data_IF_349583342976
#
_entry.id   IF_349583342976
#
_cell.length_a   1.000
_cell.length_b   1.000
_cell.length_c   1.000
_cell.angle_alpha   90.00
_cell.angle_beta   90.00
_cell.angle_gamma   90.00
#
_symmetry.space_group_name_H-M   'P 1'
#
loop_
_entity.id
_entity.type
_entity.pdbx_description
1 polymer ?
#
# COMPACT_ATOMS: atom_id res chain seq x y z
N UNK A 1 -71.98 -24.21 36.98
CA UNK A 1 -70.36 -25.54 37.64
C UNK A 1 -69.48 -23.99 37.85
N UNK A 2 -69.37 -24.19 39.07
CA UNK A 2 -67.95 -23.06 39.63
C UNK A 2 -66.90 -23.55 39.09
N UNK A 3 -66.23 -22.46 38.16
CA UNK A 3 -64.83 -22.86 37.96
C UNK A 3 -63.70 -22.88 38.95
N UNK A 4 -63.34 -24.08 39.98
CA UNK A 4 -62.11 -23.91 40.51
C UNK A 4 -60.94 -23.39 39.71
N UNK A 5 -60.52 -22.06 40.26
CA UNK A 5 -59.24 -21.38 40.05
C UNK A 5 -58.15 -22.09 40.90
N UNK A 6 -57.30 -22.71 40.10
CA UNK A 6 -56.28 -23.32 40.50
C UNK A 6 -54.85 -22.90 40.91
N UNK A 7 -54.92 -22.16 41.88
CA UNK A 7 -53.59 -21.20 42.65
C UNK A 7 -52.45 -21.69 41.68
N UNK A 8 -52.05 -22.70 41.25
CA UNK A 8 -50.94 -22.75 40.31
C UNK A 8 -51.03 -22.11 39.04
N UNK A 9 -52.04 -21.85 38.69
CA UNK A 9 -52.18 -21.08 37.06
C UNK A 9 -51.66 -20.16 36.70
N UNK A 10 -51.49 -19.18 37.83
CA UNK A 10 -51.20 -17.47 38.21
C UNK A 10 -49.88 -17.88 38.14
N UNK A 11 -49.35 -18.77 39.18
CA UNK A 11 -47.37 -18.76 38.92
C UNK A 11 -46.87 -19.35 37.48
N UNK A 12 -47.21 -20.18 36.89
CA UNK A 12 -46.81 -20.77 35.66
C UNK A 12 -47.26 -19.41 34.48
N UNK A 13 -48.55 -18.28 34.70
CA UNK A 13 -48.15 -17.63 33.75
C UNK A 13 -47.68 -16.27 33.90
N UNK A 14 -46.95 -16.07 35.43
CA UNK A 14 -46.15 -14.90 35.31
C UNK A 14 -44.88 -15.70 35.13
N UNK A 15 -44.44 -16.91 35.80
CA UNK A 15 -42.88 -17.71 35.05
C UNK A 15 -43.18 -17.85 33.55
N UNK A 16 -43.92 -17.87 33.13
CA UNK A 16 -43.91 -17.79 31.27
C UNK A 16 -43.77 -16.59 30.48
N UNK A 17 -43.99 -15.31 31.65
CA UNK A 17 -44.02 -14.22 31.03
C UNK A 17 -42.74 -13.09 31.50
N UNK A 18 -41.74 -13.69 32.61
CA UNK A 18 -40.65 -13.74 32.64
C UNK A 18 -39.21 -14.31 31.93
N UNK A 19 -40.18 -15.86 31.48
CA UNK A 19 -39.11 -16.36 30.42
C UNK A 19 -39.31 -15.72 29.33
N UNK A 20 -40.49 -15.28 29.07
CA UNK A 20 -40.31 -14.04 27.30
C UNK A 20 -39.56 -13.11 27.56
N UNK A 21 -39.67 -12.16 28.48
CA UNK A 21 -38.99 -10.80 28.76
C UNK A 21 -37.55 -11.43 29.19
N UNK A 22 -37.02 -12.30 29.69
CA UNK A 22 -35.59 -12.66 29.72
C UNK A 22 -34.78 -13.22 27.83
N UNK A 23 -35.83 -13.96 27.67
CA UNK A 23 -35.57 -14.57 26.40
C UNK A 23 -35.35 -13.29 25.00
N UNK A 24 -35.77 -12.33 25.28
CA UNK A 24 -36.19 -11.05 24.63
C UNK A 24 -35.19 -9.99 24.57
N UNK A 25 -34.79 -10.22 26.09
CA UNK A 25 -32.99 -9.45 26.45
C UNK A 25 -31.74 -9.70 25.76
N UNK A 26 -32.04 -11.06 25.89
CA UNK A 26 -30.84 -12.09 25.86
C UNK A 26 -31.32 -11.58 24.26
N UNK A 27 -31.81 -12.15 23.12
CA UNK A 27 -31.70 -12.03 22.02
C UNK A 27 -31.20 -10.44 21.86
N UNK A 28 -31.51 -9.45 22.22
CA UNK A 28 -31.04 -8.04 21.92
C UNK A 28 -29.72 -7.69 22.49
N UNK A 29 -29.14 -8.57 23.47
CA UNK A 29 -27.98 -8.53 23.88
C UNK A 29 -27.05 -9.11 22.88
N UNK A 30 -27.56 -10.07 22.34
CA UNK A 30 -26.92 -11.17 21.39
C UNK A 30 -26.58 -10.34 19.75
N UNK A 31 -27.55 -9.59 19.77
CA UNK A 31 -27.78 -8.69 18.94
C UNK A 31 -26.67 -7.51 17.99
N UNK A 32 -26.85 -6.88 19.88
CA UNK A 32 -25.99 -6.03 20.02
C UNK A 32 -24.56 -6.50 20.28
N UNK A 33 -23.94 -7.37 20.98
CA UNK A 33 -22.34 -7.89 20.48
C UNK A 33 -21.89 -8.51 19.52
N UNK A 34 -23.45 -9.06 18.60
CA UNK A 34 -23.00 -9.06 17.08
C UNK A 34 -22.39 -8.39 16.43
N UNK A 35 -23.31 -7.23 16.57
CA UNK A 35 -22.85 -5.82 15.76
C UNK A 35 -21.24 -5.49 15.85
N UNK A 36 -20.99 -5.12 17.49
CA UNK A 36 -19.81 -5.18 17.97
C UNK A 36 -18.83 -6.07 17.39
N UNK A 37 -18.82 -6.85 17.29
CA UNK A 37 -17.95 -7.77 16.34
C UNK A 37 -17.88 -7.75 15.26
N UNK A 38 -18.86 -6.96 14.03
CA UNK A 38 -18.62 -7.15 12.98
C UNK A 38 -17.69 -5.44 12.67
N UNK A 39 -17.66 -4.74 13.42
CA UNK A 39 -17.40 -3.25 13.66
C UNK A 39 -16.24 -3.73 13.65
N UNK A 40 -15.65 -4.47 14.79
CA UNK A 40 -14.30 -4.90 15.22
C UNK A 40 -13.51 -5.69 14.14
N UNK A 41 -14.34 -6.58 13.38
CA UNK A 41 -14.01 -6.74 12.22
C UNK A 41 -13.33 -6.00 11.16
N UNK A 42 -14.40 -5.63 11.02
CA UNK A 42 -14.08 -4.17 10.20
C UNK A 42 -12.75 -3.18 9.94
N UNK A 43 -12.97 -3.11 11.66
CA UNK A 43 -11.92 -1.75 11.86
C UNK A 43 -10.48 -2.70 11.73
N UNK A 44 -10.42 -3.77 12.26
CA UNK A 44 -9.51 -4.94 12.47
C UNK A 44 -8.62 -4.93 10.90
N UNK A 45 -9.51 -5.33 9.40
CA UNK A 45 -9.61 -5.44 8.61
C UNK A 45 -8.48 -4.15 8.17
N UNK A 46 -9.55 -3.24 8.10
CA UNK A 46 -8.89 -2.10 7.56
C UNK A 46 -7.74 -1.37 8.08
N UNK A 47 -7.14 -1.61 9.47
CA UNK A 47 -5.59 -1.77 10.31
C UNK A 47 -5.27 -2.63 9.37
N UNK A 48 -5.38 -3.79 9.47
CA UNK A 48 -4.01 -5.07 8.73
C UNK A 48 -3.97 -4.71 7.47
N UNK A 49 -4.99 -4.41 6.51
CA UNK A 49 -5.02 -3.56 4.58
C UNK A 49 -3.92 -1.96 4.94
N UNK A 50 -4.23 -1.27 5.66
CA UNK A 50 -3.57 -0.40 5.76
C UNK A 50 -2.01 -0.24 6.16
N UNK A 51 -1.58 -1.15 7.00
CA UNK A 51 -0.44 -1.73 7.26
C UNK A 51 0.53 -2.14 6.26
N UNK A 52 0.00 -3.38 5.80
CA UNK A 52 0.17 -4.22 4.48
C UNK A 52 0.33 -3.44 3.78
N UNK A 53 -0.27 -2.37 3.51
CA UNK A 53 0.15 -1.18 2.14
C UNK A 53 1.28 -0.73 2.27
N UNK A 54 1.46 0.03 3.49
CA UNK A 54 2.65 0.70 3.86
C UNK A 54 3.88 0.10 3.92
N UNK A 55 3.65 -1.41 4.36
CA UNK A 55 4.73 -1.82 4.12
C UNK A 55 5.33 -2.25 3.23
N UNK A 56 4.75 -2.76 2.16
CA UNK A 56 4.54 -3.20 0.36
C UNK A 56 5.63 -1.68 0.17
N UNK A 57 4.77 -0.62 0.24
CA UNK A 57 5.30 0.51 -0.38
C UNK A 57 6.52 1.24 -0.16
N UNK A 58 6.94 0.96 1.47
CA UNK A 58 8.06 1.28 1.98
C UNK A 58 9.43 0.31 1.29
N UNK A 59 9.15 -1.07 1.27
CA UNK A 59 10.01 -1.85 0.35
C UNK A 59 9.97 -1.51 -1.52
N UNK A 60 9.03 -0.79 -1.80
CA UNK A 60 9.15 -0.71 -3.43
C UNK A 60 10.43 0.98 -3.37
N UNK A 61 9.91 2.01 -2.50
CA UNK A 61 9.99 2.74 -2.43
C UNK A 61 11.92 2.85 -1.89
N UNK A 62 12.13 1.85 -1.11
CA UNK A 62 13.59 1.76 -0.93
C UNK A 62 14.31 0.70 -1.93
N UNK A 63 13.82 0.42 -2.44
CA UNK A 63 13.85 -0.76 -3.82
C UNK A 63 14.49 0.31 -5.19
N UNK A 64 13.39 1.47 -5.31
CA UNK A 64 14.05 2.31 -6.48
C UNK A 64 14.67 3.59 -6.03
N UNK A 65 15.12 3.52 -4.65
CA UNK A 65 16.48 4.23 -4.18
C UNK A 65 17.50 3.24 -4.42
N UNK A 66 17.51 1.99 -3.84
CA UNK A 66 18.38 1.37 -3.92
C UNK A 66 18.85 1.26 -6.27
N UNK A 67 17.74 1.10 -6.75
CA UNK A 67 17.94 1.36 -8.05
C UNK A 67 18.19 2.20 -8.85
N UNK A 68 18.11 4.09 -7.94
CA UNK A 68 18.70 4.53 -8.21
C UNK A 68 20.07 5.62 -7.44
N UNK A 69 20.39 4.94 -6.82
CA UNK A 69 21.71 4.97 -5.76
C UNK A 69 22.77 5.42 -6.47
N UNK A 70 23.56 6.36 -6.29
CA UNK A 70 25.16 6.75 -7.02
C UNK A 70 25.96 6.01 -6.81
N UNK A 71 26.83 5.56 -7.86
CA UNK A 71 27.78 4.38 -7.59
C UNK A 71 29.37 5.55 -6.88
N UNK A 72 29.38 5.67 -5.63
CA UNK A 72 30.25 6.36 -4.70
C UNK A 72 31.47 5.23 -4.99
N UNK A 73 31.00 4.26 -4.78
CA UNK A 73 32.23 3.09 -4.13
C UNK A 73 32.48 1.82 -4.76
N UNK A 74 31.54 1.48 -5.97
CA UNK A 74 31.91 -0.18 -6.27
C UNK A 74 33.06 0.40 -7.41
N UNK A 75 34.00 -0.22 -7.38
CA UNK A 75 35.31 -0.55 -8.38
C UNK A 75 34.56 -1.29 -9.22
N UNK A 76 34.22 -0.70 -10.34
CA UNK A 76 33.50 -1.29 -11.37
C UNK A 76 35.40 -1.83 -12.07
N UNK A 77 34.94 -3.03 -12.12
CA UNK A 77 36.16 -3.78 -12.83
C UNK A 77 36.43 -3.19 -14.00
N UNK A 78 37.79 -2.35 -14.35
CA UNK A 78 37.46 -1.49 -15.35
C UNK A 78 37.76 -1.90 -16.85
N UNK A 79 37.41 -3.53 -16.99
CA UNK A 79 37.29 -4.00 -18.08
C UNK A 79 35.66 -4.21 -18.31
N UNK A 80 34.49 -4.31 -17.57
CA UNK A 80 33.28 -3.95 -18.13
C UNK A 80 32.52 -3.25 -18.50
N UNK A 81 33.51 -1.64 -18.58
CA UNK A 81 32.61 -0.68 -19.59
C UNK A 81 31.34 0.17 -18.80
N UNK A 82 30.73 1.02 -19.23
CA UNK A 82 29.83 2.08 -18.96
C UNK A 82 28.12 1.15 -19.10
N UNK A 83 28.36 0.42 -20.10
CA UNK A 83 27.20 -0.41 -20.81
C UNK A 83 26.83 -1.62 -19.09
N UNK A 84 27.46 -2.02 -18.66
CA UNK A 84 27.45 -3.02 -17.76
C UNK A 84 26.54 -2.58 -16.87
N UNK A 85 26.83 -0.64 -16.83
CA UNK A 85 26.12 -0.33 -15.66
C UNK A 85 24.47 -0.04 -15.75
N UNK A 86 24.33 0.65 -17.00
CA UNK A 86 22.79 0.38 -17.24
C UNK A 86 21.89 -1.09 -17.56
N UNK A 87 23.21 -2.10 -17.85
CA UNK A 87 22.33 -2.96 -18.10
C UNK A 87 21.76 -4.04 -16.53
N UNK A 88 23.00 -3.78 -15.42
CA UNK A 88 22.69 -3.73 -13.97
C UNK A 88 21.41 -3.11 -13.61
N UNK A 89 21.45 -1.99 -13.85
CA UNK A 89 20.21 -1.24 -13.42
C UNK A 89 18.99 -1.70 -13.71
N UNK A 90 18.98 -2.49 -15.28
CA UNK A 90 17.57 -3.09 -15.82
C UNK A 90 16.89 -4.10 -15.67
N UNK A 91 18.53 -5.02 -15.05
CA UNK A 91 18.34 -6.46 -13.88
C UNK A 91 17.65 -5.61 -12.51
N UNK A 92 18.10 -4.78 -11.74
CA UNK A 92 17.69 -4.24 -10.60
C UNK A 92 16.39 -3.79 -10.89
N UNK A 93 15.87 -3.29 -11.80
CA UNK A 93 14.68 -3.00 -11.81
C UNK A 93 13.91 -4.31 -11.99
N UNK A 94 13.91 -5.27 -12.84
CA UNK A 94 13.40 -6.17 -13.18
C UNK A 94 13.42 -7.34 -12.13
N UNK A 95 14.20 -7.06 -11.13
CA UNK A 95 14.31 -7.62 -9.43
C UNK A 95 13.12 -7.03 -8.50
N UNK A 96 12.85 -6.00 -9.14
CA UNK A 96 11.80 -4.96 -8.28
C UNK A 96 10.26 -5.21 -8.72
N UNK A 97 10.38 -5.94 -9.88
CA UNK A 97 8.64 -6.54 -10.28
C UNK A 97 8.06 -7.64 -9.35
N UNK A 98 8.68 -8.08 -8.25
CA UNK A 98 7.73 -9.22 -7.15
C UNK A 98 7.33 -8.00 -6.08
N UNK A 99 7.99 -7.24 -5.97
CA UNK A 99 7.87 -6.25 -4.70
C UNK A 99 6.24 -5.44 -5.32
N UNK A 100 6.66 -4.94 -6.81
CA UNK A 100 5.73 -4.05 -7.31
C UNK A 100 4.31 -5.24 -7.63
N UNK A 101 4.79 -5.98 -8.10
CA UNK A 101 3.15 -7.43 -7.91
C UNK A 101 2.32 -7.18 -6.41
N UNK A 102 3.55 -7.48 -5.24
CA UNK A 102 2.85 -7.52 -3.89
C UNK A 102 2.04 -6.15 -3.88
N UNK A 103 2.48 -4.87 -3.72
CA UNK A 103 2.36 -3.33 -4.02
C UNK A 103 0.90 -3.15 -4.20
N UNK A 104 0.82 -3.88 -5.88
CA UNK A 104 -0.77 -4.21 -7.02
C UNK A 104 -1.83 -5.11 -6.10
N UNK A 105 -1.38 -5.86 -5.25
CA UNK A 105 -2.12 -7.18 -4.96
C UNK A 105 -2.43 -6.36 -3.38
N UNK A 106 -1.74 -5.74 -2.86
CA UNK A 106 -1.89 -4.60 -1.22
C UNK A 106 -2.82 -3.32 -1.38
N UNK A 107 -2.51 -2.61 -2.60
CA UNK A 107 -3.14 -1.50 -3.15
C UNK A 107 -4.49 -2.00 -3.33
N UNK A 108 -5.05 -3.08 -4.40
CA UNK A 108 -6.23 -3.99 -4.17
C UNK A 108 -7.68 -4.21 -2.88
N UNK A 109 -5.92 -4.77 -2.57
CA UNK A 109 -6.90 -5.20 -0.97
C UNK A 109 -7.38 -3.81 -0.10
N UNK A 110 -6.44 -3.04 0.35
CA UNK A 110 -6.43 -1.70 1.02
C UNK A 110 -7.82 -0.28 -0.07
N UNK A 111 -7.69 -0.72 -1.01
CA UNK A 111 -8.80 0.42 -2.18
C UNK A 111 -10.51 -0.59 -1.70
N UNK A 112 -10.58 -2.05 -1.29
CA UNK A 112 -12.03 -2.41 -0.92
C UNK A 112 -12.11 -2.51 0.19
N UNK A 113 -11.15 -2.51 1.47
CA UNK A 113 -11.24 -2.04 2.83
C UNK A 113 -11.71 -0.51 3.25
N UNK A 114 -10.61 0.69 2.53
CA UNK A 114 -10.32 1.79 2.78
C UNK A 114 -12.02 2.84 2.02
N UNK A 115 -11.69 2.53 0.92
CA UNK A 115 -12.54 2.96 -0.33
C UNK A 115 -11.47 4.36 -0.52
N UNK A 116 -10.46 4.54 -0.40
CA UNK A 116 -9.71 6.45 -0.50
C UNK A 116 -8.88 6.36 -1.35
N UNK A 117 -9.75 7.07 -2.83
CA UNK A 117 -9.26 7.19 -3.83
C UNK A 117 -7.93 8.02 -4.17
N UNK A 118 -7.23 8.96 -3.08
CA UNK A 118 -6.17 9.60 -2.82
C UNK A 118 -5.02 8.51 -2.28
N UNK A 119 -5.39 7.65 -1.81
CA UNK A 119 -4.30 6.66 -1.29
C UNK A 119 -3.82 6.04 -2.69
N UNK A 120 -5.18 5.98 -3.41
CA UNK A 120 -4.59 4.70 -4.40
C UNK A 120 -3.67 5.44 -5.99
N UNK A 121 -4.08 6.80 -5.85
CA UNK A 121 -3.09 7.71 -6.72
C UNK A 121 -1.90 7.67 -5.93
N UNK A 122 -1.88 8.03 -4.54
CA UNK A 122 -0.60 8.02 -4.11
C UNK A 122 0.47 7.24 -4.37
N UNK A 123 -0.13 5.87 -4.25
CA UNK A 123 0.56 4.43 -4.87
C UNK A 123 0.83 4.69 -6.29
N UNK A 124 0.02 4.79 -6.94
CA UNK A 124 0.12 4.96 -8.82
C UNK A 124 1.37 5.62 -8.74
N UNK A 125 1.75 7.06 -8.28
CA UNK A 125 2.79 7.31 -8.10
C UNK A 125 4.27 6.66 -8.46
N UNK A 126 4.01 6.06 -7.53
CA UNK A 126 5.39 5.02 -7.25
C UNK A 126 5.33 4.01 -8.92
N UNK A 127 4.79 3.68 -9.17
CA UNK A 127 4.26 2.85 -10.70
C UNK A 127 4.60 3.73 -11.50
N UNK A 128 4.25 4.93 -11.52
CA UNK A 128 4.78 5.89 -13.00
C UNK A 128 6.09 6.11 -12.50
N UNK A 129 6.88 6.03 -11.78
CA UNK A 129 7.97 6.49 -11.09
C UNK A 129 8.77 5.02 -11.88
N UNK A 130 8.77 3.96 -11.71
CA UNK A 130 9.01 2.94 -11.86
C UNK A 130 9.13 2.99 -13.58
N UNK A 131 7.83 3.29 -14.17
CA UNK A 131 7.94 3.64 -15.66
C UNK A 131 8.88 4.63 -16.05
N UNK A 132 9.09 5.59 -15.69
CA UNK A 132 9.89 6.75 -16.23
C UNK A 132 11.54 6.37 -15.71
N UNK A 133 11.87 5.19 -14.74
CA UNK A 133 13.20 5.11 -14.61
C UNK A 133 13.96 4.08 -15.73
N UNK A 134 12.51 3.00 -16.26
CA UNK A 134 12.46 2.27 -17.11
C UNK A 134 12.77 2.47 -18.54
N UNK A 135 12.09 3.57 -18.92
CA UNK A 135 11.86 4.75 -20.07
C UNK A 135 13.44 5.24 -20.03
N UNK A 136 13.73 5.86 -19.09
CA UNK A 136 14.92 6.71 -18.98
C UNK A 136 16.54 5.47 -19.16
N UNK A 137 16.32 4.47 -18.81
CA UNK A 137 17.08 3.26 -19.02
C UNK A 137 17.32 2.75 -20.32
N UNK A 138 15.94 2.30 -21.02
CA UNK A 138 15.87 2.59 -22.67
C UNK A 138 16.57 3.14 -23.59
N UNK A 139 16.30 4.82 -23.08
CA UNK A 139 16.76 5.95 -23.83
C UNK A 139 18.27 6.13 -24.06
N UNK A 140 18.58 5.82 -23.08
CA UNK A 140 20.22 6.38 -23.05
C UNK A 140 21.06 4.90 -23.55
N UNK A 141 20.16 3.41 -23.28
CA UNK A 141 20.91 2.56 -23.94
C UNK A 141 20.70 2.73 -25.53
N UNK A 142 19.85 3.27 -25.66
CA UNK A 142 19.52 3.68 -27.61
C UNK A 142 20.20 4.79 -27.91
N UNK A 143 20.62 5.79 -27.26
CA UNK A 143 21.09 7.00 -27.66
C UNK A 143 22.48 6.76 -27.41
N UNK A 144 23.08 5.78 -26.65
CA UNK A 144 24.68 5.59 -25.87
C UNK A 144 24.84 4.41 -27.43
N UNK A 145 24.45 3.34 -27.48
CA UNK A 145 24.87 2.20 -28.39
C UNK A 145 23.92 2.02 -29.76
N UNK A 146 22.72 2.64 -29.85
CA UNK A 146 22.54 2.59 -30.55
C UNK A 146 22.81 3.45 -32.23
N UNK A 147 23.88 2.73 -33.12
CA UNK A 147 24.40 3.93 -34.41
C UNK A 147 24.25 5.13 -34.60
N UNK A 148 24.05 6.37 -34.15
CA UNK A 148 23.95 7.58 -34.54
C UNK A 148 24.80 8.11 -33.55
N UNK A 149 26.17 8.92 -33.44
CA UNK A 149 26.38 9.44 -32.62
C UNK A 149 26.12 11.00 -32.84
N UNK A 150 25.15 11.28 -32.01
CA UNK A 150 24.02 12.42 -31.70
C UNK A 150 24.54 12.90 -30.36
N UNK A 151 25.89 13.99 -30.23
CA UNK A 151 26.47 15.01 -28.77
C UNK A 151 25.18 14.75 -28.06
N UNK A 152 26.25 14.84 -26.62
CA UNK A 152 25.31 14.78 -25.47
C UNK A 152 23.81 16.21 -25.75
N UNK A 153 22.63 15.80 -25.41
CA UNK A 153 21.42 16.80 -25.71
C UNK A 153 21.03 16.83 -24.39
N UNK A 154 20.64 18.39 -24.08
CA UNK A 154 19.93 18.19 -22.72
C UNK A 154 19.29 17.32 -22.10
N UNK A 155 18.67 16.16 -22.51
CA UNK A 155 17.30 15.16 -22.84
C UNK A 155 18.19 14.58 -22.14
N UNK A 156 19.75 14.22 -22.47
CA UNK A 156 20.26 13.00 -21.77
C UNK A 156 20.67 13.24 -20.18
N UNK A 157 21.36 14.64 -20.07
CA UNK A 157 21.17 14.92 -18.81
C UNK A 157 20.13 14.75 -17.76
N UNK A 158 18.87 15.01 -18.45
CA UNK A 158 17.09 14.41 -17.69
C UNK A 158 17.68 13.12 -17.69
N UNK A 159 17.69 12.54 -18.62
CA UNK A 159 17.48 10.81 -18.14
C UNK A 159 18.20 10.40 -17.57
N UNK A 160 19.70 10.94 -17.08
CA UNK A 160 20.94 10.27 -16.11
C UNK A 160 20.38 10.75 -14.68
N UNK A 161 19.51 12.18 -14.40
CA UNK A 161 18.78 12.77 -13.32
C UNK A 161 17.52 11.59 -12.70
N UNK A 162 16.79 11.05 -13.94
CA UNK A 162 16.17 10.13 -13.47
C UNK A 162 16.20 8.83 -13.03
N UNK A 163 17.07 8.21 -13.82
CA UNK A 163 18.44 6.91 -13.39
C UNK A 163 19.12 7.59 -11.90
N UNK A 164 19.67 8.55 -12.00
CA UNK A 164 20.69 8.92 -10.65
C UNK A 164 20.12 9.56 -9.79
N UNK A 165 19.78 9.20 -8.55
CA UNK A 165 18.93 9.92 -7.46
C UNK A 165 19.92 10.70 -6.70
N UNK A 166 20.14 12.07 -6.65
CA UNK A 166 20.59 12.59 -4.88
C UNK A 166 19.80 12.61 -4.43
N UNK A 167 18.53 12.43 -4.35
CA UNK A 167 17.60 12.74 -3.46
C UNK A 167 17.73 13.69 -2.85
N UNK A 168 18.35 14.93 -3.50
CA UNK A 168 18.53 16.42 -2.76
C UNK A 168 17.35 17.71 -3.31
N UNK A 169 17.57 18.33 -3.26
CA UNK A 169 16.47 19.64 -4.19
C UNK A 169 15.97 19.88 -5.56
N UNK A 170 17.17 19.16 -5.94
CA UNK A 170 17.33 19.23 -7.85
C UNK A 170 16.42 17.82 -8.26
N UNK A 171 16.63 16.66 -7.51
CA UNK A 171 15.71 15.73 -7.97
C UNK A 171 14.20 15.21 -7.57
N UNK A 172 13.75 15.40 -8.81
CA UNK A 172 12.34 16.06 -9.31
C UNK A 172 11.31 14.69 -9.05
N UNK A 173 12.40 13.75 -9.41
CA UNK A 173 11.94 12.31 -9.53
C UNK A 173 12.02 11.75 -7.97
N UNK A 174 12.92 11.70 -6.74
CA UNK A 174 12.89 11.64 -5.93
C UNK A 174 12.43 12.06 -4.82
N UNK A 175 11.97 13.66 -5.00
CA UNK A 175 10.70 14.48 -4.08
C UNK A 175 9.40 13.98 -4.50
N UNK A 176 9.06 13.44 -6.01
CA UNK A 176 7.77 12.73 -6.10
C UNK A 176 7.87 11.57 -5.34
N UNK A 177 8.88 10.37 -5.19
CA UNK A 177 8.76 9.59 -4.69
C UNK A 177 7.94 9.64 -2.85
N UNK A 178 9.23 10.98 -2.52
CA UNK A 178 9.54 11.31 -1.24
C UNK A 178 7.57 11.81 -0.70
N UNK A 179 6.96 12.45 -1.39
CA UNK A 179 6.02 13.25 -1.48
C UNK A 179 4.41 12.12 -1.10
N UNK A 180 4.96 10.97 -2.19
CA UNK A 180 4.10 9.46 -2.59
C UNK A 180 3.80 8.67 -1.13
N UNK A 181 4.73 8.92 -0.50
CA UNK A 181 5.21 8.14 0.40
C UNK A 181 4.91 8.86 1.72
N UNK A 182 4.70 10.00 1.81
CA UNK A 182 4.43 10.76 3.02
C UNK A 182 2.86 10.79 2.48
N UNK A 183 2.10 11.02 1.53
CA UNK A 183 1.01 10.52 1.42
C UNK A 183 0.49 9.52 1.73
N UNK A 184 0.87 8.24 1.43
CA UNK A 184 0.66 7.41 1.47
C UNK A 184 0.39 6.56 3.55
N UNK A 185 1.92 7.51 3.83
CA UNK A 185 1.60 7.10 5.73
C UNK A 185 0.49 7.82 6.09
N UNK A 186 0.47 9.37 5.57
CA UNK A 186 -0.78 10.59 6.13
C UNK A 186 -2.21 9.38 6.15
N UNK A 187 -2.53 9.33 4.77
CA UNK A 187 -3.56 8.12 4.63
C UNK A 187 -3.90 7.51 4.89
N UNK A 188 -3.15 6.02 4.92
CA UNK A 188 -3.23 5.04 5.67
C UNK A 188 -2.73 4.82 7.16
N UNK A 189 -2.20 5.63 7.72
CA UNK A 189 -1.47 5.83 8.86
C UNK A 189 -2.68 6.05 9.71
N UNK A 190 -3.45 6.50 9.71
CA UNK A 190 -4.72 6.70 10.78
C UNK A 190 -5.57 5.52 10.89
N UNK A 191 -5.47 4.38 9.85
CA UNK A 191 -6.06 3.39 9.70
C UNK A 191 -5.72 2.14 10.94
N UNK A 192 -3.99 2.50 10.45
CA UNK A 192 -3.18 1.14 10.76
C UNK A 192 -2.90 1.34 12.31
N UNK A 193 -3.14 2.70 12.70
CA UNK A 193 -3.36 3.16 14.19
C UNK A 193 -4.42 3.20 14.59
N UNK A 194 -5.47 2.14 14.20
CA UNK A 194 -6.73 2.42 15.13
C UNK A 194 -7.67 3.52 15.26
N UNK A 195 -7.33 4.62 14.53
CA UNK A 195 -7.17 6.20 15.23
C UNK A 195 -8.63 6.53 14.51
N UNK A 196 -8.97 5.78 13.39
CA UNK A 196 -10.07 6.47 12.56
C UNK A 196 -10.99 5.44 13.48
N UNK A 197 -12.09 5.83 13.70
CA UNK A 197 -13.13 5.60 14.46
C UNK A 197 -14.30 6.25 13.69
#
# INVERSE_FOLDING_TARGET
>A
MPYEVNPLDWVTAIAASGTMVITGLALLFARAQLSQWRDELKVRRASEAALELILAAEKVSEGLKWVRASFVERQVDEASGELSEYQRRFEQVHELSKEFADLRINQIRARYVLSCPKLDAAVEELFQIRIKIIVALKLIYQTRFGCEEKGFSDDDVRLRQDIFGSYGKYDQLGLRQEAAMLKIHDLAGPYAKLEVR
#
